data_IF_609410135257
#
_entry.id   IF_609410135257
#
_cell.length_a   1.000
_cell.length_b   1.000
_cell.length_c   1.000
_cell.angle_alpha   90.00
_cell.angle_beta   90.00
_cell.angle_gamma   90.00
#
_symmetry.space_group_name_H-M   'P 1'
#
loop_
_entity.id
_entity.type
_entity.pdbx_description
1 polymer ?
#
# COMPACT_ATOMS: atom_id res chain seq x y z
N UNK A 1 -0.94 18.08 6.89
CA UNK A 1 -0.15 16.47 7.41
C UNK A 1 -1.02 15.68 6.43
N UNK A 2 0.08 15.05 6.40
CA UNK A 2 0.12 13.50 5.59
C UNK A 2 -1.03 12.92 5.74
N UNK A 3 -1.66 12.93 4.28
CA UNK A 3 -2.85 11.38 4.54
C UNK A 3 -2.45 10.28 4.38
N UNK A 4 -2.95 9.26 4.84
CA UNK A 4 -2.56 7.80 4.91
C UNK A 4 -3.50 7.21 3.99
N UNK A 5 -2.71 6.62 2.78
CA UNK A 5 -3.27 5.84 1.44
C UNK A 5 -2.98 4.93 1.61
N UNK A 6 -3.30 3.87 1.21
CA UNK A 6 -3.56 2.23 0.65
C UNK A 6 -3.85 1.92 -0.38
N UNK A 7 -2.91 1.30 -0.95
CA UNK A 7 -2.79 0.94 -2.28
C UNK A 7 -2.83 -0.54 -2.20
N UNK A 8 -3.51 -1.07 -2.54
CA UNK A 8 -3.61 -2.48 -2.81
C UNK A 8 -3.27 -3.28 -4.29
N UNK A 9 -2.65 -3.89 -4.09
CA UNK A 9 -1.83 -4.10 -5.62
C UNK A 9 -0.69 -3.19 -6.16
N UNK A 10 -0.24 -2.89 -5.46
CA UNK A 10 0.80 -1.48 -5.69
C UNK A 10 2.00 -1.65 -6.23
N UNK A 11 2.90 -3.30 -6.63
CA UNK A 11 3.68 -3.68 -6.75
C UNK A 11 4.00 -3.01 -8.62
N UNK A 12 3.09 -3.32 -9.21
CA UNK A 12 2.87 -3.21 -10.86
C UNK A 12 2.16 -2.00 -11.06
N UNK A 13 1.75 -1.55 -12.70
CA UNK A 13 0.77 -1.05 -13.07
C UNK A 13 0.33 -0.10 -12.91
N UNK A 14 -0.89 0.39 -12.62
CA UNK A 14 -1.23 1.39 -12.11
C UNK A 14 -1.32 1.99 -10.54
N UNK A 15 -1.04 1.03 -9.73
CA UNK A 15 -1.22 0.72 -8.47
C UNK A 15 0.37 1.57 -8.21
N UNK A 16 1.43 1.15 -8.64
CA UNK A 16 2.79 1.95 -8.64
C UNK A 16 2.68 3.22 -9.45
N UNK A 17 1.85 3.28 -10.28
CA UNK A 17 2.11 4.63 -10.96
C UNK A 17 1.22 5.43 -9.43
N UNK A 18 0.15 4.87 -8.56
CA UNK A 18 -0.34 5.47 -7.75
C UNK A 18 0.60 6.07 -6.39
N UNK A 19 0.69 5.08 -6.27
CA UNK A 19 2.11 5.21 -5.51
C UNK A 19 3.02 6.10 -5.70
N UNK A 20 3.59 6.35 -6.60
CA UNK A 20 4.21 7.76 -7.47
C UNK A 20 4.02 8.80 -6.77
N UNK A 21 2.83 9.46 -7.36
CA UNK A 21 1.84 10.40 -7.24
C UNK A 21 1.21 10.52 -6.36
N UNK A 22 0.87 10.04 -5.17
CA UNK A 22 0.99 9.80 -3.82
C UNK A 22 2.31 10.58 -3.00
N UNK A 23 3.24 9.65 -3.03
CA UNK A 23 4.16 10.15 -2.33
C UNK A 23 4.83 11.88 -2.71
N UNK A 24 4.65 11.85 -4.18
CA UNK A 24 5.28 13.35 -4.57
C UNK A 24 4.14 14.33 -4.19
N UNK A 25 2.82 13.74 -3.86
CA UNK A 25 2.30 14.48 -3.08
C UNK A 25 2.46 14.52 -1.36
N UNK A 26 3.23 13.78 -0.95
CA UNK A 26 3.49 14.16 0.74
C UNK A 26 2.89 13.21 1.48
N UNK A 27 1.73 12.22 0.81
CA UNK A 27 1.33 11.14 1.41
C UNK A 27 2.04 10.47 2.20
N UNK A 28 1.59 9.72 2.93
CA UNK A 28 2.17 8.49 3.65
C UNK A 28 1.30 7.13 2.91
N UNK A 29 1.94 6.83 2.15
CA UNK A 29 1.49 5.22 1.58
C UNK A 29 2.07 4.23 1.84
N UNK A 30 0.93 3.10 1.74
CA UNK A 30 1.40 1.74 2.09
C UNK A 30 0.44 1.09 1.15
N UNK A 31 1.79 0.21 0.52
CA UNK A 31 1.36 -0.92 -0.50
C UNK A 31 0.95 -1.62 -0.38
N UNK A 32 0.31 -3.06 -0.93
CA UNK A 32 0.05 -4.08 -0.44
C UNK A 32 0.24 -5.01 -1.81
N UNK A 33 0.83 -6.48 -1.56
CA UNK A 33 0.57 -7.08 -3.09
C UNK A 33 1.35 -8.82 -2.52
N UNK A 34 0.99 -9.57 -3.26
CA UNK A 34 1.45 -11.16 -3.19
C UNK A 34 2.83 -11.25 -2.97
N UNK A 35 3.18 -10.86 -4.06
CA UNK A 35 4.60 -10.62 -4.38
C UNK A 35 5.23 -10.16 -4.01
N UNK A 36 6.45 -10.27 -3.50
CA UNK A 36 7.84 -9.07 -2.47
C UNK A 36 8.15 -8.78 -3.24
N UNK A 37 9.55 -9.12 -3.91
CA UNK A 37 10.04 -8.36 -5.23
C UNK A 37 9.32 -7.21 -5.79
N UNK A 38 8.61 -7.04 -6.82
CA UNK A 38 7.97 -6.51 -7.64
C UNK A 38 7.53 -4.86 -6.20
N UNK A 39 6.74 -5.27 -5.05
CA UNK A 39 6.27 -4.49 -4.16
C UNK A 39 7.58 -3.70 -3.54
N UNK A 40 8.57 -4.71 -3.27
CA UNK A 40 9.40 -3.54 -2.45
C UNK A 40 10.79 -2.70 -3.21
N UNK A 41 10.44 -3.30 -4.85
CA UNK A 41 10.94 -2.51 -5.79
C UNK A 41 10.22 -1.11 -5.79
N UNK A 42 8.79 -0.74 -6.30
CA UNK A 42 8.09 0.06 -5.89
C UNK A 42 8.65 1.17 -4.63
N UNK A 43 8.58 0.41 -3.48
CA UNK A 43 8.64 0.68 -1.94
C UNK A 43 10.29 1.42 -2.03
N UNK A 44 11.24 0.70 -2.31
CA UNK A 44 12.03 1.47 -2.56
C UNK A 44 12.55 2.67 -3.42
N UNK A 45 11.64 2.59 -4.73
CA UNK A 45 11.73 3.80 -5.55
C UNK A 45 10.73 4.96 -5.01
N UNK A 46 9.44 4.96 -3.99
CA UNK A 46 8.95 5.46 -4.30
C UNK A 46 9.35 6.11 -2.58
N UNK A 47 9.33 5.49 -1.68
CA UNK A 47 9.72 5.59 -0.06
C UNK A 47 8.33 5.14 0.51
N UNK A 48 7.00 4.45 -0.52
CA UNK A 48 6.18 3.77 0.19
C UNK A 48 6.83 2.62 0.77
N UNK A 49 5.60 1.67 2.07
CA UNK A 49 6.14 0.94 3.10
C UNK A 49 5.24 0.31 2.35
N UNK A 50 6.09 -1.16 1.92
CA UNK A 50 5.67 -2.13 1.35
C UNK A 50 5.43 -3.17 2.28
N UNK A 51 3.68 -3.92 2.35
CA UNK A 51 3.27 -5.32 3.11
C UNK A 51 2.82 -6.08 2.32
N UNK A 52 3.80 -7.22 2.49
CA UNK A 52 3.46 -8.06 1.34
C UNK A 52 2.41 -9.10 2.34
N UNK A 53 1.32 -9.06 1.53
CA UNK A 53 0.07 -10.00 1.71
C UNK A 53 -0.92 -9.77 0.63
N UNK A 54 -1.98 -10.42 0.52
CA UNK A 54 -2.94 -10.67 -0.44
C UNK A 54 -4.49 -9.55 0.24
N UNK A 55 -4.66 -8.53 -0.01
CA UNK A 55 -5.38 -7.66 0.52
C UNK A 55 -6.74 -8.25 0.21
N UNK A 56 -7.03 -8.78 -0.75
CA UNK A 56 -8.58 -9.39 -0.84
C UNK A 56 -8.41 -10.76 0.04
N UNK A 57 -7.58 -11.41 0.50
CA UNK A 57 -7.71 -12.56 1.79
C UNK A 57 -8.49 -11.95 2.61
N UNK A 58 -9.91 -11.61 2.95
CA UNK A 58 -10.23 -10.92 4.65
C UNK A 58 -9.57 -11.24 5.56
N UNK A 59 -9.19 -12.35 6.26
CA UNK A 59 -8.26 -12.49 7.27
C UNK A 59 -6.87 -12.07 7.33
N UNK A 60 -5.93 -11.99 6.22
CA UNK A 60 -4.94 -11.24 6.07
C UNK A 60 -4.84 -9.92 6.11
N UNK A 61 -6.06 -9.29 5.35
CA UNK A 61 -6.34 -7.93 5.62
C UNK A 61 -6.71 -7.49 7.49
N UNK A 62 -7.56 -8.33 7.66
CA UNK A 62 -8.12 -7.75 8.95
C UNK A 62 -6.75 -7.98 10.24
N UNK A 63 -6.18 -9.49 9.94
CA UNK A 63 -5.51 -9.98 11.39
C UNK A 63 -4.14 -9.33 11.03
N UNK A 64 -3.72 -8.69 9.77
CA UNK A 64 -1.98 -8.29 9.49
C UNK A 64 -2.07 -6.77 8.96
N UNK A 65 -2.94 -6.62 7.85
CA UNK A 65 -2.15 -5.43 7.43
C UNK A 65 -2.77 -4.77 7.37
N UNK A 66 -4.31 -4.85 8.43
CA UNK A 66 -5.14 -3.34 8.58
C UNK A 66 -4.30 -3.12 10.41
N UNK A 67 -3.86 -4.16 11.16
CA UNK A 67 -3.45 -4.16 12.03
C UNK A 67 -2.32 -3.05 12.31
N UNK A 68 -1.41 -3.06 11.13
CA UNK A 68 -0.21 -3.08 10.82
C UNK A 68 0.33 -1.39 10.42
N UNK A 69 -0.93 -1.10 9.28
CA UNK A 69 -1.68 0.18 9.46
C UNK A 69 -1.84 1.18 10.21
N UNK A 70 -2.99 0.54 11.05
CA UNK A 70 -3.30 1.01 12.08
C UNK A 70 -2.55 2.19 13.35
N UNK A 71 -1.58 0.78 13.40
CA UNK A 71 -0.59 0.52 14.52
C UNK A 71 0.23 1.70 13.94
N UNK A 72 0.67 2.09 13.15
CA UNK A 72 1.72 3.45 12.50
C UNK A 72 0.87 4.30 12.67
N UNK A 73 -0.20 4.74 12.03
CA UNK A 73 -0.89 6.01 11.50
C UNK A 73 -2.21 6.48 11.86
N UNK A 74 -2.82 5.42 12.64
CA UNK A 74 -4.33 5.47 13.86
C UNK A 74 -5.21 5.14 12.75
N UNK A 75 -5.09 5.84 11.18
CA UNK A 75 -6.38 5.39 10.47
C UNK A 75 -5.94 5.72 9.36
N UNK A 76 -7.07 5.27 8.05
CA UNK A 76 -6.21 5.41 6.74
C UNK A 76 -7.70 6.66 6.22
N UNK A 77 -7.23 7.25 5.14
CA UNK A 77 -8.07 8.14 4.40
C UNK A 77 -8.34 7.97 3.23
N UNK A 78 -7.29 6.97 2.62
CA UNK A 78 -7.85 6.94 1.39
C UNK A 78 -7.52 5.04 0.96
N UNK A 79 -8.60 4.58 -0.03
CA UNK A 79 -7.86 2.93 0.28
C UNK A 79 -8.07 2.96 -1.82
N UNK A 80 -6.96 2.98 -2.40
CA UNK A 80 -7.11 2.31 -3.45
C UNK A 80 -6.85 0.94 -4.38
N UNK A 81 -7.77 0.63 -4.81
CA UNK A 81 -8.07 -0.98 -4.99
C UNK A 81 -7.61 -1.52 -6.40
N UNK A 82 -6.30 -1.71 -6.58
CA UNK A 82 -5.70 -2.08 -7.80
C UNK A 82 -5.02 -3.23 -8.11
N UNK A 83 -5.78 -4.44 -7.33
CA UNK A 83 -5.23 -5.43 -7.30
C UNK A 83 -6.49 -6.05 -8.18
N UNK A 84 -6.46 -6.04 -9.56
CA UNK A 84 -7.21 -6.40 -10.55
C UNK A 84 -6.22 -7.01 -11.59
N UNK A 85 -5.62 -7.73 -11.24
CA UNK A 85 -4.91 -8.61 -11.88
C UNK A 85 -3.72 -9.70 -11.12
#
# INVERSE_FOLDING_TARGET
>A
MARVVVITGGGTGIGAACARLMRAAGDRVFITGRREAPLQAVADETGATALVGDAADGEVWRQRLLPTILDQTGGIDVLICSAGG
#
